data_IF_622437383907
#
_entry.id   IF_622437383907
#
_cell.length_a   1.000
_cell.length_b   1.000
_cell.length_c   1.000
_cell.angle_alpha   90.00
_cell.angle_beta   90.00
_cell.angle_gamma   90.00
#
_symmetry.space_group_name_H-M   'P 1'
#
loop_
_entity.id
_entity.type
_entity.pdbx_description
1 polymer ?
#
# COMPACT_ATOMS: atom_id res chain seq x y z
N UNK A 1 -14.65 8.98 -6.60
CA UNK A 1 -13.63 7.58 -6.61
C UNK A 1 -13.13 8.12 -5.68
N UNK A 2 -12.96 7.81 -4.53
CA UNK A 2 -12.09 8.18 -3.55
C UNK A 2 -10.67 7.49 -3.46
N UNK A 3 -9.57 8.27 -2.86
CA UNK A 3 -8.06 7.95 -2.86
C UNK A 3 -8.20 6.45 -2.21
N UNK A 4 -8.61 6.03 -1.50
CA UNK A 4 -9.11 4.80 -0.62
C UNK A 4 -9.67 3.52 -1.83
N UNK A 5 -10.35 4.12 -2.86
CA UNK A 5 -10.81 3.23 -3.95
C UNK A 5 -9.89 3.26 -4.58
N UNK A 6 -8.52 3.86 -4.94
CA UNK A 6 -7.88 3.45 -5.94
C UNK A 6 -6.85 2.72 -5.57
N UNK A 7 -6.57 2.93 -4.38
CA UNK A 7 -5.45 2.44 -3.43
C UNK A 7 -6.01 0.60 -3.02
N UNK A 8 -7.00 0.19 -3.02
CA UNK A 8 -7.24 -1.13 -3.19
C UNK A 8 -7.55 -1.41 -4.51
N UNK A 9 -8.05 -0.61 -5.32
CA UNK A 9 -7.92 -1.36 -6.67
C UNK A 9 -6.79 -1.35 -7.25
N UNK A 10 -5.74 -0.66 -6.81
CA UNK A 10 -4.61 -0.74 -7.22
C UNK A 10 -3.73 -2.19 -6.84
N UNK A 11 -3.92 -2.03 -5.59
CA UNK A 11 -3.83 -3.18 -4.76
C UNK A 11 -3.67 -5.14 -5.11
N UNK A 12 -5.35 -4.44 -5.90
CA UNK A 12 -5.77 -6.06 -6.29
C UNK A 12 -4.94 -6.21 -7.92
N UNK A 13 -5.03 -5.30 -8.91
CA UNK A 13 -4.30 -5.02 -10.05
C UNK A 13 -3.11 -6.09 -9.81
N UNK A 14 -2.00 -5.33 -8.46
CA UNK A 14 -0.81 -5.64 -8.21
C UNK A 14 -0.90 -6.88 -7.92
N UNK A 15 -1.49 -7.43 -7.03
CA UNK A 15 -1.73 -8.79 -6.73
C UNK A 15 -2.94 -9.35 -7.02
N UNK A 16 -3.33 -10.09 -7.59
CA UNK A 16 -4.98 -10.33 -8.09
C UNK A 16 -5.01 -11.61 -7.19
N UNK A 17 -4.05 -12.30 -5.99
CA UNK A 17 -4.56 -12.94 -4.71
C UNK A 17 -4.95 -12.72 -3.90
N UNK A 18 -5.03 -10.85 -3.92
CA UNK A 18 -5.96 -10.59 -2.98
C UNK A 18 -6.89 -9.90 -3.21
N UNK A 19 -7.86 -9.41 -5.04
CA UNK A 19 -8.73 -9.72 -4.92
C UNK A 19 -9.83 -10.08 -3.94
N UNK A 20 -10.96 -9.62 -4.04
CA UNK A 20 -12.13 -9.57 -2.75
C UNK A 20 -13.17 -10.99 -3.58
N UNK A 21 -13.36 -11.80 -2.98
CA UNK A 21 -14.70 -13.03 -3.28
C UNK A 21 -15.58 -12.06 -3.79
N UNK A 22 -16.13 -10.70 -3.06
CA UNK A 22 -17.18 -10.65 -3.48
C UNK A 22 -17.25 -8.83 -3.08
N UNK A 23 -18.26 -8.11 -3.62
CA UNK A 23 -18.51 -7.02 -3.52
C UNK A 23 -18.51 -6.08 -2.05
N UNK A 24 -19.55 -6.93 -0.68
CA UNK A 24 -19.38 -6.99 0.14
C UNK A 24 -17.90 -6.74 1.11
N UNK A 25 -17.09 -7.79 0.72
CA UNK A 25 -15.52 -7.77 1.13
C UNK A 25 -14.92 -6.91 0.81
N UNK A 26 -14.96 -6.63 -0.53
CA UNK A 26 -14.17 -5.77 -0.74
C UNK A 26 -14.61 -4.12 0.02
N UNK A 27 -15.86 -3.94 0.36
CA UNK A 27 -16.48 -2.85 1.08
C UNK A 27 -15.65 -3.28 2.34
N UNK A 28 -16.36 -3.86 3.09
CA UNK A 28 -15.34 -4.20 4.44
C UNK A 28 -14.01 -3.90 4.61
N UNK A 29 -13.07 -5.07 3.61
CA UNK A 29 -11.83 -4.16 3.18
C UNK A 29 -11.20 -3.03 3.00
N UNK A 30 -12.00 -1.93 2.32
CA UNK A 30 -11.53 -0.87 2.69
C UNK A 30 -12.10 -0.13 3.84
N UNK A 31 -13.48 -0.40 4.74
CA UNK A 31 -13.14 -0.07 5.42
C UNK A 31 -12.50 -0.18 7.16
N UNK A 32 -11.71 -1.31 6.75
CA UNK A 32 -11.23 -2.07 7.47
C UNK A 32 -9.65 -1.41 7.56
N UNK A 33 -9.24 -1.11 6.33
CA UNK A 33 -8.08 -0.34 5.71
C UNK A 33 -7.66 0.73 6.21
N UNK A 34 -9.27 1.74 5.88
CA UNK A 34 -8.96 3.27 6.10
C UNK A 34 -8.95 3.14 7.69
N UNK A 35 -9.41 2.34 8.28
CA UNK A 35 -9.35 2.62 9.84
C UNK A 35 -8.38 2.59 10.40
N UNK A 36 -7.50 1.53 9.96
CA UNK A 36 -5.93 0.98 10.43
C UNK A 36 -4.69 2.08 10.16
N UNK A 37 -5.60 2.54 8.81
CA UNK A 37 -4.22 3.71 8.43
C UNK A 37 -4.59 5.28 9.28
N UNK A 38 -6.08 5.33 10.05
CA UNK A 38 -6.28 6.32 11.20
C UNK A 38 -5.84 6.27 12.07
N UNK A 39 -5.25 4.94 12.45
CA UNK A 39 -5.26 4.31 14.26
C UNK A 39 -4.15 4.99 14.86
N UNK A 40 -3.50 5.12 15.91
CA UNK A 40 -1.94 5.61 16.37
C UNK A 40 -0.84 4.17 15.82
N UNK A 41 0.56 5.04 15.61
CA UNK A 41 1.22 4.07 14.89
C UNK A 41 1.28 2.86 15.26
N UNK A 42 1.55 2.91 16.59
CA UNK A 42 1.31 1.83 17.63
C UNK A 42 0.68 0.84 17.85
N UNK A 43 -0.50 0.67 17.44
CA UNK A 43 -1.50 0.16 17.10
C UNK A 43 -1.55 0.04 15.57
N UNK A 44 -1.47 0.51 15.10
CA UNK A 44 -0.45 -0.18 13.72
C UNK A 44 0.21 -1.24 13.39
N UNK A 45 1.12 -1.10 14.31
CA UNK A 45 2.67 -1.83 14.30
C UNK A 45 1.65 -3.60 14.74
N UNK A 46 1.16 -3.07 15.75
CA UNK A 46 0.43 -4.25 16.48
C UNK A 46 -0.53 -5.20 15.15
N UNK A 47 -1.30 -4.46 14.46
CA UNK A 47 -2.07 -5.75 13.88
C UNK A 47 -1.08 -5.24 12.54
N UNK A 48 0.03 -4.54 12.08
CA UNK A 48 0.82 -5.39 10.88
C UNK A 48 1.47 -6.11 11.14
N UNK A 49 2.15 -7.04 12.64
CA UNK A 49 2.80 -7.44 13.06
C UNK A 49 1.94 -8.91 13.01
N UNK A 50 0.58 -8.95 12.78
CA UNK A 50 0.00 -9.80 12.56
C UNK A 50 -1.14 -10.64 14.15
N UNK A 51 -0.68 -9.87 15.29
CA UNK A 51 -1.38 -9.99 16.26
C UNK A 51 -2.96 -9.82 16.27
N UNK A 52 -3.74 -10.58 16.98
CA UNK A 52 -5.12 -11.16 17.01
C UNK A 52 -5.72 -9.54 17.19
N UNK A 53 -6.58 -9.43 16.16
CA UNK A 53 -7.29 -7.70 16.13
C UNK A 53 -9.19 -8.09 16.15
N UNK A 54 -9.54 -7.30 16.11
CA UNK A 54 -11.32 -7.09 15.67
C UNK A 54 -11.28 -6.86 14.31
N UNK A 55 -10.48 -7.01 12.93
CA UNK A 55 -10.55 -6.69 12.02
C UNK A 55 -11.35 -8.07 11.16
N UNK A 56 -12.28 -8.14 10.64
CA UNK A 56 -12.93 -9.39 10.04
C UNK A 56 -12.00 -10.13 8.68
N UNK A 57 -11.56 -8.94 8.05
CA UNK A 57 -11.12 -9.63 6.62
C UNK A 57 -9.34 -9.08 6.41
N UNK A 58 -9.10 -7.97 7.26
CA UNK A 58 -7.52 -7.26 7.33
C UNK A 58 -6.61 -8.10 7.63
N UNK A 59 -6.86 -8.99 8.51
CA UNK A 59 -5.85 -10.08 9.31
C UNK A 59 -4.72 -10.90 7.93
N UNK A 60 -6.09 -11.74 7.48
CA UNK A 60 -5.74 -12.76 6.52
C UNK A 60 -4.87 -11.71 5.56
N UNK A 61 -5.68 -10.75 4.76
CA UNK A 61 -5.18 -9.73 3.77
C UNK A 61 -4.01 -9.01 4.29
N UNK A 62 -3.38 -8.69 5.25
CA UNK A 62 -2.03 -8.42 5.68
C UNK A 62 -0.93 -9.41 6.27
N UNK A 63 -1.81 -11.01 6.33
CA UNK A 63 -0.79 -11.75 6.18
C UNK A 63 -0.26 -12.28 4.87
N UNK A 64 -0.78 -12.43 3.84
CA UNK A 64 -0.32 -12.40 2.46
C UNK A 64 0.49 -11.10 1.87
N UNK A 65 -0.07 -9.62 2.38
CA UNK A 65 0.79 -8.96 2.15
C UNK A 65 1.89 -8.43 2.52
N UNK A 66 2.36 -8.87 4.19
CA UNK A 66 3.44 -9.62 4.76
C UNK A 66 4.73 -10.24 4.10
N UNK A 67 3.63 -11.15 3.34
CA UNK A 67 4.56 -12.29 2.41
C UNK A 67 4.92 -12.02 1.20
N UNK A 68 4.24 -10.85 0.74
CA UNK A 68 4.65 -9.90 -0.58
C UNK A 68 5.75 -8.76 0.24
N UNK A 69 5.75 -8.36 1.04
CA UNK A 69 6.46 -7.11 1.56
C UNK A 69 7.91 -7.47 2.08
N UNK A 70 8.06 -9.36 2.34
CA UNK A 70 9.09 -9.39 2.74
C UNK A 70 10.15 -10.01 1.97
N UNK A 71 9.12 -10.72 0.38
CA UNK A 71 10.04 -10.88 -0.49
C UNK A 71 10.84 -9.68 -1.48
N UNK A 72 9.85 -8.34 -1.54
CA UNK A 72 10.52 -6.77 -1.97
C UNK A 72 11.15 -6.86 -1.06
N UNK A 73 11.25 -6.65 0.09
CA UNK A 73 12.24 -6.31 1.17
C UNK A 73 13.52 -6.70 0.60
N UNK A 74 13.45 -7.98 1.09
CA UNK A 74 15.02 -8.63 0.37
C UNK A 74 15.42 -8.64 -0.49
N UNK A 75 14.76 -7.84 -1.73
CA UNK A 75 15.23 -8.00 -2.97
C UNK A 75 16.02 -6.32 -3.35
N UNK A 76 15.49 -5.24 -2.09
CA UNK A 76 15.90 -3.96 -2.02
C UNK A 76 17.51 -3.81 -2.12
N UNK A 77 18.08 -3.08 -2.74
CA UNK A 77 19.81 -2.89 -2.55
C UNK A 77 19.88 -2.37 -0.75
N UNK A 78 21.06 -2.38 -0.93
CA UNK A 78 20.93 -1.52 0.83
C UNK A 78 21.28 0.03 0.42
N UNK A 79 21.55 0.21 -0.31
CA UNK A 79 21.43 2.24 -1.09
C UNK A 79 19.36 2.25 -0.39
N UNK A 80 18.37 1.65 -1.05
CA UNK A 80 17.38 2.06 -1.43
C UNK A 80 16.76 1.36 -0.07
N UNK A 81 17.49 0.41 0.96
CA UNK A 81 16.98 0.22 2.75
C UNK A 81 17.94 1.69 3.14
N UNK A 82 18.87 1.74 3.27
CA UNK A 82 19.32 2.96 3.84
C UNK A 82 18.28 4.45 3.74
N UNK A 83 17.74 4.60 2.30
CA UNK A 83 17.27 5.91 2.20
C UNK A 83 16.03 5.86 2.56
N UNK A 84 16.00 4.24 3.17
CA UNK A 84 13.94 4.09 3.73
C UNK A 84 14.89 3.91 5.60
N UNK A 85 14.97 5.65 6.26
CA UNK A 85 15.38 5.53 7.82
C UNK A 85 14.22 4.89 8.11
N UNK A 86 14.30 3.96 8.99
CA UNK A 86 14.04 3.53 10.60
C UNK A 86 12.63 2.39 9.65
N UNK A 87 12.90 1.68 8.75
CA UNK A 87 11.85 0.95 7.64
C UNK A 87 12.37 -0.46 8.11
N UNK A 88 10.97 -0.90 8.98
CA UNK A 88 11.66 -2.77 9.59
C UNK A 88 10.43 -3.28 8.05
N UNK A 89 10.72 -4.37 8.11
CA UNK A 89 9.59 -5.34 7.46
C UNK A 89 8.00 -4.74 7.79
N UNK A 90 7.77 -4.01 8.45
CA UNK A 90 5.95 -4.27 9.31
C UNK A 90 5.85 -2.76 8.37
N UNK A 91 6.85 -1.65 8.99
CA UNK A 91 7.19 -0.37 8.09
C UNK A 91 7.10 -0.13 6.47
N UNK A 92 8.07 -1.41 5.79
CA UNK A 92 7.69 -1.64 4.45
C UNK A 92 6.82 -1.67 4.46
N UNK A 93 5.72 -2.34 4.76
CA UNK A 93 4.03 -2.77 4.23
C UNK A 93 3.50 -1.02 4.34
N UNK A 94 3.70 -0.68 4.95
CA UNK A 94 3.08 0.71 5.13
C UNK A 94 3.52 1.70 3.97
N UNK A 95 4.52 1.67 3.62
CA UNK A 95 4.97 2.52 2.52
C UNK A 95 4.70 1.75 0.98
N UNK A 96 4.92 0.79 1.43
CA UNK A 96 4.35 -0.19 -0.41
C UNK A 96 2.73 -0.17 0.07
N UNK A 97 2.02 -0.05 1.13
CA UNK A 97 0.63 0.31 0.60
C UNK A 97 0.32 1.49 0.55
N UNK A 98 0.73 2.96 1.18
CA UNK A 98 0.30 4.55 1.32
C UNK A 98 1.43 5.30 0.13
N UNK A 99 2.70 5.01 0.06
CA UNK A 99 3.11 5.75 -0.30
C UNK A 99 3.72 5.32 -1.83
N UNK A 100 3.84 4.16 -1.96
CA UNK A 100 4.20 3.43 -3.24
C UNK A 100 3.68 3.73 -4.38
N UNK A 101 1.44 3.41 -4.47
CA UNK A 101 0.86 3.87 -5.01
C UNK A 101 1.07 5.40 -5.47
N UNK A 102 1.27 6.50 -4.66
CA UNK A 102 1.28 7.64 -4.77
C UNK A 102 2.58 8.45 -5.41
N UNK A 103 3.76 7.65 -5.02
CA UNK A 103 4.76 7.92 -5.83
C UNK A 103 4.47 7.32 -7.18
N UNK A 104 3.93 6.08 -7.97
CA UNK A 104 3.53 5.58 -9.13
C UNK A 104 2.55 6.53 -9.54
N UNK A 105 1.78 7.07 -8.82
CA UNK A 105 1.02 7.52 -9.75
C UNK A 105 1.27 8.89 -9.96
N UNK A 106 2.00 9.51 -9.21
CA UNK A 106 2.69 10.77 -9.84
C UNK A 106 3.96 10.65 -11.13
N UNK A 107 4.05 9.26 -11.30
CA UNK A 107 5.51 8.83 -12.16
C UNK A 107 4.45 8.86 -13.76
N UNK A 108 3.40 7.88 -13.34
CA UNK A 108 2.62 7.58 -14.56
C UNK A 108 2.09 9.22 -15.20
N UNK A 109 1.60 10.28 -14.21
CA UNK A 109 1.00 11.15 -14.47
C UNK A 109 2.11 12.52 -15.18
N UNK A 110 3.51 11.85 -14.53
CA UNK A 110 4.80 12.61 -15.27
C UNK A 110 4.68 11.81 -16.67
N UNK A 111 5.17 10.73 -16.62
CA UNK A 111 4.80 10.44 -18.28
C UNK A 111 3.93 10.56 -19.56
N UNK A 112 2.49 10.24 -18.35
CA UNK A 112 1.87 11.05 -19.26
C UNK A 112 1.80 12.72 -19.64
N UNK A 113 2.32 13.13 -19.25
CA UNK A 113 2.45 14.85 -19.35
C UNK A 113 3.68 15.12 -20.48
N UNK A 114 4.86 13.99 -20.09
CA UNK A 114 6.17 14.11 -21.04
C UNK A 114 5.26 13.57 -22.49
N UNK A 115 4.75 12.72 -22.88
CA UNK A 115 4.31 11.97 -24.14
C UNK A 115 3.06 13.00 -24.73
N UNK A 116 2.67 13.72 -23.82
CA UNK A 116 1.79 14.93 -24.31
C UNK A 116 2.59 16.53 -24.75
N UNK A 117 3.92 15.92 -24.63
CA UNK A 117 4.70 17.10 -24.58
C UNK A 117 4.72 18.83 -23.59
N UNK A 118 4.34 18.52 -22.06
CA UNK A 118 4.11 19.59 -21.58
C UNK A 118 5.34 19.01 -20.67
N UNK A 119 5.61 20.64 -20.12
CA UNK A 119 6.90 20.96 -19.39
C UNK A 119 6.63 20.41 -17.25
N UNK A 120 7.72 20.32 -17.04
CA UNK A 120 7.70 20.13 -16.04
C UNK A 120 7.66 21.13 -15.14
N UNK A 121 6.96 22.55 -15.54
CA UNK A 121 6.51 23.80 -14.85
C UNK A 121 4.82 23.64 -15.12
N UNK A 122 4.29 22.77 -15.69
CA UNK A 122 3.08 22.94 -15.78
C UNK A 122 2.13 22.07 -15.24
N UNK A 123 2.99 21.06 -14.43
CA UNK A 123 2.84 19.85 -13.39
C UNK A 123 2.49 19.91 -12.08
N UNK A 124 2.95 21.20 -11.53
CA UNK A 124 2.99 21.86 -10.34
C UNK A 124 1.23 22.25 -9.83
#
# INVERSE_FOLDING_TARGET
ITATDSLVEDLYKKFPSLGPYDEKEATVFKIELIRLLTMPIEEQDVILAGFPSEFKILPAKIKVLNKIAKKEFAQLSDEDKEQMENVNESTYLLYFLTVNPVIRLTEKRKKECEKKGLNDEEID
#
